data_IF_378756372138
#
_entry.id   IF_378756372138
#
_cell.length_a   1.000
_cell.length_b   1.000
_cell.length_c   1.000
_cell.angle_alpha   90.00
_cell.angle_beta   90.00
_cell.angle_gamma   90.00
#
_symmetry.space_group_name_H-M   'P 1'
#
loop_
_entity.id
_entity.type
_entity.pdbx_description
1 polymer ?
#
# COMPACT_ATOMS: atom_id res chain seq x y z
N UNK A 1 2.29 -4.84 -0.64
CA UNK A 1 1.00 -4.20 -0.34
C UNK A 1 0.49 -3.75 -1.30
N UNK A 2 -0.14 -2.97 -1.07
CA UNK A 2 -1.20 -2.37 -1.83
C UNK A 2 -1.81 -0.83 -1.17
N UNK A 3 -2.01 0.05 -1.57
CA UNK A 3 -2.48 1.39 -1.37
C UNK A 3 -3.49 1.49 -2.76
N UNK A 4 -4.44 2.39 -1.57
CA UNK A 4 -5.48 2.97 -2.36
C UNK A 4 -6.29 4.28 -1.74
N UNK A 5 -6.61 5.15 -2.80
CA UNK A 5 -7.24 6.36 -2.30
C UNK A 5 -8.82 7.00 -3.28
N UNK A 6 -8.31 7.47 -4.85
CA UNK A 6 -9.37 7.81 -5.73
C UNK A 6 -9.85 6.72 -6.75
N UNK A 7 -9.16 5.46 -6.89
CA UNK A 7 -8.65 4.95 -7.64
C UNK A 7 -8.50 3.23 -7.36
N UNK A 8 -10.03 2.70 -7.45
CA UNK A 8 -9.51 1.09 -7.58
C UNK A 8 -9.85 0.03 -8.78
N UNK A 9 -9.39 0.67 -9.95
CA UNK A 9 -9.73 -0.19 -11.18
C UNK A 9 -9.10 -1.66 -11.16
N UNK A 10 -8.03 -1.40 -10.77
CA UNK A 10 -7.06 -3.08 -10.12
C UNK A 10 -8.22 -3.79 -10.19
N UNK A 11 -8.76 -3.44 -9.05
CA UNK A 11 -9.01 -4.03 -7.35
C UNK A 11 -9.70 -5.46 -7.78
N UNK A 12 -10.20 -6.11 -8.80
CA UNK A 12 -11.15 -7.17 -9.02
C UNK A 12 -10.29 -8.01 -9.71
N UNK A 13 -9.27 -7.39 -10.41
CA UNK A 13 -8.31 -7.93 -10.85
C UNK A 13 -7.03 -8.66 -9.98
N UNK A 14 -6.94 -7.85 -9.07
CA UNK A 14 -5.53 -7.90 -8.16
C UNK A 14 -6.41 -9.42 -7.26
N UNK A 15 -7.74 -8.77 -6.70
CA UNK A 15 -8.31 -10.12 -5.19
C UNK A 15 -8.53 -11.31 -6.90
N UNK A 16 -8.49 -11.47 -7.76
CA UNK A 16 -9.10 -12.31 -8.46
C UNK A 16 -7.33 -12.78 -8.46
N UNK A 17 -6.36 -12.55 -8.72
CA UNK A 17 -5.33 -13.39 -8.98
C UNK A 17 -4.09 -13.90 -7.69
N UNK A 18 -4.62 -12.91 -6.99
CA UNK A 18 -4.14 -13.60 -5.25
C UNK A 18 -5.15 -14.76 -5.13
N UNK A 19 -6.43 -14.82 -5.39
CA UNK A 19 -7.09 -15.94 -4.86
C UNK A 19 -6.70 -17.29 -6.00
N UNK A 20 -6.59 -16.80 -6.96
CA UNK A 20 -5.80 -17.96 -7.60
C UNK A 20 -4.45 -18.37 -7.49
N UNK A 21 -3.38 -17.71 -7.10
CA UNK A 21 -1.99 -18.04 -6.83
C UNK A 21 -2.13 -18.26 -4.77
N UNK A 22 -3.10 -18.38 -4.85
CA UNK A 22 -3.73 -18.63 -3.25
C UNK A 22 -2.43 -17.75 -2.12
N UNK A 23 -2.23 -16.21 -2.95
CA UNK A 23 -1.72 -15.37 -2.07
C UNK A 23 -2.45 -14.41 -0.89
N UNK A 24 -2.18 -14.32 0.53
CA UNK A 24 -2.56 -13.08 1.42
C UNK A 24 -1.99 -11.96 1.18
N UNK A 25 -1.77 -10.67 0.72
CA UNK A 25 -1.72 -9.04 1.19
C UNK A 25 -2.14 -8.76 2.21
N UNK A 26 -1.27 -7.56 1.74
CA UNK A 26 -2.19 -6.01 3.15
C UNK A 26 -2.11 -4.87 2.06
N UNK A 27 -3.55 -4.70 2.32
CA UNK A 27 -3.83 -3.16 1.87
C UNK A 27 -4.09 -2.46 2.49
N UNK A 28 -3.37 -0.77 2.30
CA UNK A 28 -4.00 -0.07 3.00
C UNK A 28 -4.82 1.28 1.93
N UNK A 29 -5.84 1.48 2.61
CA UNK A 29 -7.14 2.63 1.87
C UNK A 29 -7.00 3.50 2.88
N UNK A 30 -7.09 4.68 1.83
CA UNK A 30 -7.79 6.36 3.06
C UNK A 30 -9.09 5.73 3.39
N UNK A 31 -9.61 7.07 4.35
CA UNK A 31 -10.76 6.78 4.75
C UNK A 31 -11.83 7.19 3.55
N UNK A 32 -11.35 8.45 2.69
CA UNK A 32 -11.89 8.21 1.11
C UNK A 32 -12.21 7.29 0.72
N UNK A 33 -10.97 6.45 0.76
CA UNK A 33 -11.53 5.00 -0.20
C UNK A 33 -12.65 4.17 0.88
N UNK A 34 -11.98 4.08 1.70
CA UNK A 34 -13.28 3.11 2.83
C UNK A 34 -15.01 3.88 2.92
N UNK A 35 -14.83 5.03 2.56
CA UNK A 35 -16.13 5.74 1.91
C UNK A 35 -17.13 5.82 1.06
N UNK A 36 -15.84 5.04 -0.12
CA UNK A 36 -16.48 5.58 -1.46
C UNK A 36 -17.22 4.58 -1.63
N UNK A 37 -18.74 4.57 -1.87
CA UNK A 37 -19.74 3.28 -1.99
C UNK A 37 -19.36 2.47 -3.94
N UNK A 38 -18.60 2.93 -4.63
CA UNK A 38 -18.61 2.72 -5.69
C UNK A 38 -17.24 1.18 -5.45
N UNK A 39 -16.88 1.42 -4.21
CA UNK A 39 -15.18 0.52 -3.64
C UNK A 39 -15.59 -0.87 -2.44
N UNK A 40 -17.29 -0.35 -2.01
CA UNK A 40 -17.55 -0.89 -0.82
C UNK A 40 -17.13 -2.53 -1.40
N UNK A 41 -18.07 -3.32 -2.73
CA UNK A 41 -17.59 -4.58 -3.06
C UNK A 41 -16.66 -5.23 -3.05
N UNK A 42 -15.50 -4.28 -3.33
CA UNK A 42 -13.79 -5.13 -3.34
C UNK A 42 -13.17 -4.83 -2.05
N UNK A 43 -13.69 -3.72 -1.17
CA UNK A 43 -13.39 -3.79 0.14
C UNK A 43 -14.12 -5.27 1.06
N UNK A 44 -15.27 -5.46 0.70
CA UNK A 44 -15.84 -6.26 1.62
C UNK A 44 -15.26 -7.90 0.72
N UNK A 45 -14.75 -8.00 -0.25
CA UNK A 45 -14.21 -9.31 -1.07
C UNK A 45 -12.90 -9.51 -0.37
N UNK A 46 -12.35 -8.65 -0.42
CA UNK A 46 -10.80 -8.33 0.42
C UNK A 46 -10.70 -8.77 1.51
N UNK A 47 -11.57 -8.06 2.67
CA UNK A 47 -11.91 -8.75 4.08
C UNK A 47 -12.34 -10.17 3.91
N UNK A 48 -13.45 -10.58 2.71
CA UNK A 48 -13.77 -12.12 3.26
C UNK A 48 -12.64 -13.30 2.71
N UNK A 49 -12.35 -12.71 2.05
CA UNK A 49 -10.47 -13.46 1.56
C UNK A 49 -9.19 -13.12 2.48
N UNK A 50 -9.31 -12.80 3.71
CA UNK A 50 -8.42 -12.77 4.72
C UNK A 50 -7.18 -12.11 4.25
N UNK A 51 -7.55 -10.96 3.65
CA UNK A 51 -6.26 -9.98 3.55
C UNK A 51 -6.23 -9.27 4.10
N UNK A 52 -5.19 -8.69 4.62
CA UNK A 52 -4.75 -7.73 5.65
C UNK A 52 -5.03 -5.99 5.14
N UNK A 53 -6.16 -5.70 5.99
CA UNK A 53 -6.71 -4.32 6.06
C UNK A 53 -6.17 -3.31 6.53
N UNK A 54 -5.60 -2.19 6.40
CA UNK A 54 -4.61 -1.47 7.06
C UNK A 54 -5.68 -0.08 6.93
N UNK A 55 -4.96 1.54 7.80
CA UNK A 55 -5.80 2.65 7.66
C UNK A 55 -4.21 2.97 6.56
N UNK A 56 -4.45 4.18 5.95
CA UNK A 56 -3.87 5.12 4.94
C UNK A 56 -4.01 6.68 5.39
N UNK A 57 -4.26 7.19 6.28
CA UNK A 57 -4.90 8.36 6.64
C UNK A 57 -5.81 8.66 5.69
N UNK A 58 -6.96 9.46 6.47
CA UNK A 58 -8.57 9.76 6.46
C UNK A 58 -8.20 10.03 4.80
N UNK A 59 -8.08 11.71 4.91
CA UNK A 59 -7.60 12.66 3.50
C UNK A 59 -6.43 12.57 2.73
N UNK A 60 -5.78 11.63 2.90
CA UNK A 60 -4.44 11.68 2.46
C UNK A 60 -3.59 12.52 2.39
N UNK A 61 -3.44 13.40 3.62
CA UNK A 61 -2.43 14.22 3.78
C UNK A 61 -1.26 14.19 4.29
N UNK A 62 -0.41 14.97 3.49
CA UNK A 62 0.96 14.99 3.38
C UNK A 62 1.33 15.81 5.17
N UNK A 63 2.24 15.18 5.81
CA UNK A 63 2.00 15.44 7.33
C UNK A 63 3.29 16.14 7.70
N UNK A 64 4.39 16.23 6.67
CA UNK A 64 5.64 16.11 6.75
C UNK A 64 6.36 16.97 5.29
N UNK A 65 6.79 18.20 5.46
CA UNK A 65 7.44 18.85 3.96
C UNK A 65 8.46 17.96 2.81
N UNK A 66 8.30 18.15 2.19
CA UNK A 66 8.68 17.45 0.77
C UNK A 66 10.42 17.58 0.70
N UNK A 67 10.60 18.87 1.27
CA UNK A 67 12.15 19.22 0.75
C UNK A 67 12.21 19.43 2.73
N UNK A 68 11.64 20.15 3.58
CA UNK A 68 12.51 20.26 5.16
C UNK A 68 11.49 19.01 5.76
N UNK A 69 12.06 17.78 5.80
CA UNK A 69 11.51 16.25 5.84
C UNK A 69 11.23 17.02 7.48
N UNK A 70 11.61 17.24 8.45
CA UNK A 70 11.49 17.53 10.01
C UNK A 70 10.48 18.89 10.33
N UNK A 71 9.80 19.69 8.96
CA UNK A 71 8.57 20.17 9.15
C UNK A 71 7.36 19.82 8.90
N UNK A 72 6.68 19.98 9.97
CA UNK A 72 5.71 19.39 10.36
C UNK A 72 4.48 20.17 9.18
N UNK A 73 3.84 19.59 8.49
CA UNK A 73 2.46 20.31 7.51
C UNK A 73 1.21 19.92 8.63
N UNK A 74 1.18 19.30 9.46
CA UNK A 74 0.00 18.90 10.56
C UNK A 74 0.43 19.00 12.17
N UNK A 75 -0.47 19.40 12.66
CA UNK A 75 -0.79 19.47 14.32
C UNK A 75 -0.96 18.22 14.71
N UNK A 76 -0.43 17.71 15.78
CA UNK A 76 -0.75 16.64 16.20
C UNK A 76 -2.01 16.01 16.20
N UNK A 77 -2.75 17.11 16.94
CA UNK A 77 -4.36 17.12 17.05
C UNK A 77 -4.98 16.74 15.75
N UNK A 78 -4.66 17.63 14.60
CA UNK A 78 -5.22 16.52 13.11
C UNK A 78 -4.34 15.67 12.97
N UNK A 79 -3.17 15.46 13.23
CA UNK A 79 -2.81 14.04 12.70
C UNK A 79 -3.88 12.62 12.95
N UNK A 80 -3.45 12.79 14.76
CA UNK A 80 -4.47 12.65 15.63
C UNK A 80 -5.80 11.96 15.05
N UNK A 81 -6.96 13.29 14.92
CA UNK A 81 -7.96 13.06 14.29
C UNK A 81 -7.83 11.95 12.91
N UNK A 82 -7.25 12.67 12.19
CA UNK A 82 -7.28 12.12 10.34
C UNK A 82 -7.33 10.48 10.71
N UNK A 83 -5.95 10.35 11.44
CA UNK A 83 -6.30 8.63 11.73
C UNK A 83 -7.06 7.81 11.85
N UNK A 84 -7.63 8.53 13.36
CA UNK A 84 -8.96 8.18 14.28
C UNK A 84 -10.16 8.02 13.40
N UNK A 85 -10.52 8.88 11.95
CA UNK A 85 -11.25 9.21 11.57
C UNK A 85 -11.40 8.39 10.39
N UNK A 86 -10.37 7.85 10.11
CA UNK A 86 -9.96 6.28 8.71
C UNK A 86 -10.16 5.13 9.25
N UNK A 87 -10.21 4.80 10.68
CA UNK A 87 -9.99 3.91 11.84
C UNK A 87 -11.86 3.81 11.98
N UNK A 88 -12.82 5.05 12.35
CA UNK A 88 -13.76 5.32 12.03
C UNK A 88 -14.54 4.49 10.65
N UNK A 89 -13.95 5.28 9.72
CA UNK A 89 -14.61 4.71 8.20
C UNK A 89 -14.39 3.11 8.19
N UNK A 90 -13.13 2.25 8.58
CA UNK A 90 -12.90 1.02 8.88
C UNK A 90 -13.72 0.19 9.20
N UNK A 91 -14.00 0.75 10.66
CA UNK A 91 -15.08 -0.28 11.20
C UNK A 91 -16.72 -0.32 10.61
N UNK A 92 -16.96 0.57 9.82
CA UNK A 92 -18.21 0.52 9.08
C UNK A 92 -17.91 -0.68 8.23
N UNK A 93 -16.92 -1.44 7.87
CA UNK A 93 -16.53 -2.75 7.86
C UNK A 93 -16.32 -3.82 8.25
N UNK A 94 -16.57 -3.19 9.89
CA UNK A 94 -16.04 -4.42 10.78
C UNK A 94 -14.59 -4.45 11.32
N UNK A 95 -13.29 -3.67 10.56
CA UNK A 95 -12.21 -3.68 10.81
C UNK A 95 -12.33 -3.04 11.99
N UNK A 96 -11.28 -4.00 13.01
CA UNK A 96 -11.24 -3.26 14.20
C UNK A 96 -9.39 -2.55 14.22
N UNK A 97 -9.26 -1.71 15.06
CA UNK A 97 -7.71 -1.27 15.15
C UNK A 97 -6.62 -2.21 15.74
N UNK A 98 -7.35 -3.06 16.56
CA UNK A 98 -6.20 -4.24 16.81
C UNK A 98 -6.37 -5.71 16.18
N UNK A 99 -6.83 -5.39 14.92
CA UNK A 99 -6.97 -6.36 13.79
C UNK A 99 -6.04 -6.41 12.82
N UNK A 100 -6.02 -4.47 12.97
CA UNK A 100 -5.23 -3.09 12.21
C UNK A 100 -4.38 -2.52 12.25
N UNK A 101 -3.53 -3.03 13.59
CA UNK A 101 -2.32 -2.08 14.27
C UNK A 101 -1.33 -1.47 13.54
N UNK A 102 -0.80 -1.62 11.77
CA UNK A 102 -0.39 -1.48 11.71
C UNK A 102 -1.04 0.05 10.19
N UNK A 103 0.09 1.01 10.29
CA UNK A 103 -0.04 2.20 9.63
C UNK A 103 0.47 2.57 8.43
N UNK A 104 0.29 2.81 7.64
CA UNK A 104 1.17 3.47 6.25
C UNK A 104 0.90 4.63 6.22
N UNK A 105 1.70 5.34 6.48
CA UNK A 105 1.34 7.15 5.81
C UNK A 105 1.54 7.41 4.68
N UNK A 106 0.54 8.58 4.25
CA UNK A 106 0.03 9.05 2.78
C UNK A 106 1.31 9.58 2.22
N UNK A 107 1.35 9.33 1.27
CA UNK A 107 2.51 9.13 0.10
C UNK A 107 3.88 8.83 0.51
N UNK A 108 3.88 7.92 1.79
CA UNK A 108 4.97 7.22 2.36
C UNK A 108 5.85 7.82 2.64
N UNK A 109 5.63 9.75 3.28
CA UNK A 109 6.89 9.90 3.41
C UNK A 109 5.72 10.71 4.59
N UNK A 110 7.03 10.39 6.12
CA UNK A 110 6.69 10.70 7.63
C UNK A 110 8.58 11.11 8.30
N UNK A 111 8.38 11.46 9.51
CA UNK A 111 9.68 11.68 10.05
C UNK A 111 9.08 11.44 11.32
N UNK A 112 10.26 11.40 12.31
CA UNK A 112 10.26 10.74 13.70
C UNK A 112 9.49 11.18 14.49
N UNK A 113 9.03 12.89 14.11
CA UNK A 113 7.63 12.79 14.61
C UNK A 113 6.45 12.29 15.00
N UNK A 114 5.86 11.79 13.47
CA UNK A 114 4.73 11.33 12.65
C UNK A 114 4.98 9.61 13.28
N UNK A 115 6.26 9.19 13.25
CA UNK A 115 6.47 8.12 13.88
C UNK A 115 5.99 7.63 15.01
N UNK A 116 6.54 8.66 16.19
CA UNK A 116 6.41 8.91 18.08
C UNK A 116 4.81 9.22 17.77
N UNK A 117 3.98 10.15 17.23
CA UNK A 117 2.67 10.27 17.61
C UNK A 117 2.07 8.91 16.76
N UNK A 118 2.34 8.34 15.98
CA UNK A 118 1.79 7.14 15.71
C UNK A 118 1.75 6.25 16.17
N UNK A 119 3.24 5.80 17.00
CA UNK A 119 3.04 4.33 18.29
C UNK A 119 2.23 5.37 19.68
N UNK A 120 2.48 6.78 19.87
CA UNK A 120 1.30 7.04 20.94
C UNK A 120 -0.29 6.56 20.89
N UNK A 121 -0.30 6.45 19.61
CA UNK A 121 -2.00 5.91 19.46
C UNK A 121 -1.91 4.48 19.75
N UNK A 122 -1.03 3.71 19.76
CA UNK A 122 -0.97 2.02 19.96
C UNK A 122 -0.80 1.41 18.65
N UNK A 123 -0.49 2.12 17.71
CA UNK A 123 0.12 1.76 16.43
C UNK A 123 1.41 1.35 15.92
N UNK A 124 1.70 0.83 14.99
CA UNK A 124 2.79 0.89 14.31
C UNK A 124 3.01 1.15 13.14
N UNK A 125 3.82 2.42 12.76
CA UNK A 125 4.13 2.72 11.10
C UNK A 125 4.96 1.72 10.33
N UNK A 126 4.23 1.10 9.32
CA UNK A 126 4.91 -0.01 8.10
C UNK A 126 5.29 1.36 6.76
N UNK A 127 6.19 0.65 6.60
CA UNK A 127 6.05 1.59 4.81
C UNK A 127 7.07 0.54 3.66
N UNK A 128 7.01 0.54 2.78
CA UNK A 128 7.43 -0.17 1.81
C UNK A 128 9.15 -0.48 1.40
N UNK A 129 9.74 -1.46 1.62
CA UNK A 129 11.10 -1.19 0.76
C UNK A 129 11.88 -0.50 -0.19
N UNK A 130 12.72 0.52 -0.15
CA UNK A 130 13.28 1.53 -1.12
C UNK A 130 14.12 0.60 -1.76
N UNK A 131 14.17 0.30 -3.10
CA UNK A 131 15.38 0.04 -4.43
C UNK A 131 14.71 -0.93 -5.22
N UNK A 132 13.22 -0.85 -5.39
CA UNK A 132 12.77 -0.93 -6.83
C UNK A 132 11.45 -0.16 -6.96
N UNK A 133 11.26 -0.21 -8.23
CA UNK A 133 10.09 1.01 -8.65
C UNK A 133 8.69 0.90 -8.41
N UNK A 134 8.57 -0.50 -7.58
CA UNK A 134 7.17 -0.76 -7.55
C UNK A 134 6.14 0.13 -7.24
N UNK A 135 6.80 1.05 -6.23
CA UNK A 135 6.00 2.49 -6.07
C UNK A 135 5.74 3.35 -6.97
N UNK A 136 6.54 3.19 -7.97
CA UNK A 136 5.89 4.34 -9.35
C UNK A 136 4.79 3.79 -10.26
N UNK A 137 4.33 3.01 -9.95
CA UNK A 137 2.94 2.62 -10.51
C UNK A 137 1.73 3.13 -11.06
N UNK A 138 1.76 4.16 -10.14
CA UNK A 138 0.74 5.87 -10.42
C UNK A 138 1.19 6.40 -10.80
N UNK A 139 2.36 6.72 -11.70
CA UNK A 139 3.14 7.82 -12.93
C UNK A 139 2.06 7.55 -13.81
N UNK A 140 1.70 8.54 -14.48
CA UNK A 140 1.59 8.98 -16.00
C UNK A 140 2.35 9.23 -17.34
N UNK A 141 1.63 9.17 -18.11
CA UNK A 141 3.10 9.04 -19.50
C UNK A 141 3.45 10.73 -19.48
N UNK A 142 2.37 11.70 -19.39
CA UNK A 142 2.67 13.18 -19.14
C UNK A 142 3.96 13.57 -17.64
N UNK A 143 4.10 12.46 -17.15
CA UNK A 143 5.15 12.72 -15.63
C UNK A 143 6.60 12.82 -16.07
N UNK A 144 7.29 13.72 -15.42
CA UNK A 144 8.58 13.71 -15.80
C UNK A 144 9.66 12.32 -15.44
N UNK A 145 8.97 11.34 -14.05
CA UNK A 145 9.08 10.47 -13.73
C UNK A 145 8.51 8.80 -13.71
N UNK A 146 7.81 9.46 -14.95
CA UNK A 146 7.09 7.87 -15.52
C UNK A 146 8.05 6.80 -15.52
N UNK A 147 7.41 5.68 -15.11
CA UNK A 147 7.61 4.65 -15.49
C UNK A 147 6.82 3.62 -15.95
N UNK A 148 7.16 2.82 -16.68
CA UNK A 148 6.33 1.75 -18.03
C UNK A 148 6.05 0.60 -16.70
N UNK A 149 4.95 -0.32 -16.96
CA UNK A 149 4.77 -1.17 -15.94
C UNK A 149 5.89 -2.55 -16.42
N UNK A 150 6.75 -2.37 -17.33
CA UNK A 150 7.66 -3.49 -17.84
C UNK A 150 8.99 -2.74 -17.01
N UNK A 151 8.99 -1.48 -16.96
CA UNK A 151 10.71 -1.09 -16.76
C UNK A 151 10.19 -1.31 -14.97
N UNK A 152 8.81 -1.01 -14.33
CA UNK A 152 8.64 -1.41 -13.00
C UNK A 152 9.03 -2.92 -12.72
N UNK A 153 8.39 -3.91 -13.47
CA UNK A 153 8.91 -5.27 -13.25
C UNK A 153 10.41 -5.96 -13.36
N UNK A 154 10.73 -5.11 -14.36
CA UNK A 154 12.42 -5.49 -14.80
C UNK A 154 12.89 -4.63 -13.16
N UNK A 155 12.96 -3.39 -12.83
CA UNK A 155 13.28 -3.04 -11.65
C UNK A 155 13.49 -3.93 -10.72
N UNK A 156 12.13 -4.77 -9.99
CA UNK A 156 11.95 -5.53 -9.20
C UNK A 156 12.85 -7.05 -9.76
N UNK A 157 13.00 -7.57 -10.39
CA UNK A 157 13.50 -8.43 -11.31
C UNK A 157 15.04 -8.53 -11.26
N UNK A 158 15.60 -6.96 -11.28
CA UNK A 158 17.03 -7.05 -11.28
C UNK A 158 17.52 -6.51 -9.69
N UNK A 159 16.58 -6.10 -9.13
CA UNK A 159 16.72 -6.10 -7.37
C UNK A 159 17.18 -7.77 -6.93
N UNK A 160 16.48 -8.22 -7.26
CA UNK A 160 15.76 -10.01 -7.12
C UNK A 160 18.03 -10.35 -7.13
N UNK A 161 18.18 -10.34 -8.36
CA UNK A 161 19.11 -10.99 -8.90
C UNK A 161 20.19 -10.43 -8.02
N UNK A 162 20.25 -9.25 -8.22
CA UNK A 162 21.23 -8.18 -8.04
C UNK A 162 21.72 -8.05 -6.32
N UNK A 163 20.99 -8.41 -5.40
CA UNK A 163 21.49 -8.47 -4.05
C UNK A 163 21.63 -9.81 -3.33
N UNK A 164 22.51 -9.77 -2.44
CA UNK A 164 22.50 -11.26 -2.05
C UNK A 164 21.67 -12.13 -1.14
N UNK A 165 20.46 -11.07 -0.45
CA UNK A 165 19.26 -11.55 -0.03
C UNK A 165 18.09 -11.53 -0.80
N UNK A 166 18.56 -10.91 -2.05
CA UNK A 166 17.13 -10.94 -2.91
C UNK A 166 16.37 -9.97 -2.36
N UNK A 167 15.24 -10.52 -2.54
CA UNK A 167 13.80 -9.93 -2.25
C UNK A 167 13.53 -10.45 -1.02
N UNK A 168 14.20 -11.35 0.23
CA UNK A 168 13.96 -11.46 1.61
C UNK A 168 13.40 -10.44 2.28
N UNK A 169 12.59 -10.53 2.92
CA UNK A 169 12.05 -9.35 3.88
C UNK A 169 11.46 -8.09 3.00
N UNK A 170 11.63 -7.79 2.09
CA UNK A 170 11.12 -7.12 0.99
C UNK A 170 9.30 -7.01 0.84
N UNK A 171 8.80 -5.68 1.15
CA UNK A 171 7.83 -4.98 1.12
C UNK A 171 7.69 -4.24 -0.37
N UNK A 172 7.14 -4.37 -1.18
CA UNK A 172 6.65 -4.25 -2.28
C UNK A 172 5.24 -3.35 -2.13
N UNK A 173 5.59 -2.01 -2.65
CA UNK A 173 4.42 -1.33 -2.64
C UNK A 173 3.67 -1.47 -4.43
N UNK A 174 2.44 -1.65 -3.97
CA UNK A 174 1.71 -1.07 -5.43
C UNK A 174 0.43 -0.76 -5.83
N UNK A 175 -0.33 0.17 -6.47
CA UNK A 175 -1.63 0.80 -5.90
C UNK A 175 -2.45 -0.13 -6.61
N UNK A 176 -3.86 -0.32 -5.46
CA UNK A 176 -5.01 -1.19 -6.11
C UNK A 176 -5.72 -0.63 -7.55
N UNK A 177 -5.68 0.85 -7.99
CA UNK A 177 -5.65 1.23 -8.99
C UNK A 177 -5.06 2.55 -9.28
N UNK A 178 -5.21 2.95 -10.71
CA UNK A 178 -4.39 4.03 -11.02
C UNK A 178 -5.31 5.13 -11.93
N UNK A 179 -4.79 6.35 -11.86
CA UNK A 179 -5.50 7.27 -12.66
C UNK A 179 -6.08 6.75 -14.86
N UNK A 180 -6.74 7.33 -14.70
CA UNK A 180 -7.06 6.63 -16.30
C UNK A 180 -6.16 6.68 -17.30
N UNK A 181 -5.54 7.91 -17.53
CA UNK A 181 -4.12 8.45 -18.16
C UNK A 181 -3.46 7.39 -18.35
N UNK A 182 -2.94 6.47 -17.18
CA UNK A 182 -1.72 5.52 -17.07
C UNK A 182 -2.71 3.90 -17.93
N UNK A 183 -2.91 3.81 -19.22
CA UNK A 183 -3.45 2.41 -19.86
C UNK A 183 -2.61 1.69 -19.68
N UNK A 184 -0.93 1.70 -19.44
CA UNK A 184 -0.31 0.42 -19.06
C UNK A 184 -0.20 0.28 -17.65
N UNK A 185 -1.40 -0.33 -17.15
CA UNK A 185 -1.43 -0.95 -15.74
C UNK A 185 -0.41 -1.94 -15.33
N UNK A 186 0.06 -1.81 -14.19
CA UNK A 186 1.19 -2.65 -13.44
C UNK A 186 0.01 -3.95 -12.94
N UNK A 187 -0.31 -3.53 -12.33
CA UNK A 187 -1.39 -4.59 -11.82
C UNK A 187 -2.08 -5.97 -12.82
N UNK A 188 -1.60 -5.57 -14.09
CA UNK A 188 -1.51 -6.73 -14.99
C UNK A 188 -0.51 -7.63 -15.36
N UNK A 189 1.00 -6.86 -14.61
CA UNK A 189 2.32 -7.61 -14.49
C UNK A 189 2.07 -8.58 -13.27
N UNK A 190 1.15 -8.77 -12.64
CA UNK A 190 1.08 -9.54 -10.90
C UNK A 190 1.03 -10.88 -10.87
N UNK A 191 0.34 -11.83 -12.03
CA UNK A 191 0.31 -13.22 -11.62
C UNK A 191 1.55 -13.37 -12.08
N UNK A 192 2.74 -12.68 -13.47
CA UNK A 192 3.69 -13.13 -13.90
C UNK A 192 4.82 -12.98 -12.62
N UNK A 193 4.92 -11.52 -11.81
CA UNK A 193 5.29 -11.45 -11.07
C UNK A 193 5.62 -12.47 -9.62
N UNK A 194 4.42 -12.83 -9.53
CA UNK A 194 3.86 -13.88 -8.45
C UNK A 194 4.57 -15.19 -8.49
N UNK A 195 4.36 -15.55 -10.11
CA UNK A 195 5.15 -16.50 -10.48
C UNK A 195 6.61 -16.97 -10.82
N UNK A 196 7.06 -15.41 -10.94
CA UNK A 196 8.50 -15.26 -10.94
C UNK A 196 9.04 -15.56 -9.14
N UNK A 197 8.10 -14.93 -8.33
CA UNK A 197 8.59 -15.34 -6.84
C UNK A 197 8.31 -16.28 -6.12
N UNK A 198 7.34 -17.14 -6.97
CA UNK A 198 7.48 -18.90 -6.02
C UNK A 198 8.03 -19.43 -6.56
N UNK A 199 8.50 -19.01 -8.35
CA UNK A 199 9.39 -20.07 -8.42
C UNK A 199 11.25 -19.81 -7.95
N UNK A 200 11.56 -18.87 -7.16
CA UNK A 200 12.31 -18.45 -6.28
C UNK A 200 12.46 -18.52 -5.22
N UNK A 201 10.99 -19.60 -4.73
CA UNK A 201 11.10 -20.05 -3.61
C UNK A 201 10.45 -19.07 -2.12
N UNK A 202 9.96 -17.87 -2.78
CA UNK A 202 9.28 -16.96 -1.70
C UNK A 202 8.18 -17.11 -1.59
N UNK A 203 7.90 -17.00 -0.38
CA UNK A 203 6.72 -17.11 0.54
C UNK A 203 5.65 -15.63 0.47
N UNK A 204 5.26 -15.52 0.00
CA UNK A 204 4.50 -14.15 0.20
C UNK A 204 3.77 -13.96 1.25
N UNK A 205 3.84 -13.16 2.45
CA UNK A 205 2.82 -12.91 3.29
C UNK A 205 2.52 -11.29 3.19
N UNK A 206 1.13 -11.47 4.44
CA UNK A 206 0.84 -9.80 4.64
C UNK A 206 2.15 -9.46 5.44
N UNK A 207 1.96 -7.86 5.90
CA UNK A 207 2.72 -7.19 6.89
C UNK A 207 2.42 -7.85 8.05
N UNK A 208 1.44 -8.03 8.82
CA UNK A 208 1.36 -8.77 9.71
C UNK A 208 1.73 -10.19 10.46
N UNK A 209 2.13 -10.70 9.16
CA UNK A 209 3.30 -11.85 9.53
C UNK A 209 4.31 -12.08 9.14
N UNK A 210 4.91 -10.44 7.78
CA UNK A 210 6.24 -10.10 8.10
C UNK A 210 6.91 -9.43 9.36
N UNK A 211 6.26 -8.26 9.61
CA UNK A 211 6.69 -7.99 11.08
C UNK A 211 5.77 -8.14 11.72
N UNK A 212 6.43 -8.59 13.21
CA UNK A 212 6.24 -9.36 14.42
C UNK A 212 6.70 -8.61 15.50
#
# INVERSE_FOLDING_TARGET
MFTGDEFADGGNFIQQTLKKENVKASFFFTGNFYRNPAFKNIIQQLKKDKHYLGAHSDQHLLYCDWTKRDSLLVTEKQFKKDLHDNYKAMQTFGIQKKDAHFFLPAYEWYNDTITRWTNETGLQLANFTPGTLSNADYTTPDLKNYRSSETIYNSIVSFEQKNNTGLNGFILLVHIGTAKDRTDKFYYSLPALISFLKAKNYQLVPVDKLLK
#
